data_IF_376628576647
#
_entry.id   IF_376628576647
#
_cell.length_a   1.000
_cell.length_b   1.000
_cell.length_c   1.000
_cell.angle_alpha   90.00
_cell.angle_beta   90.00
_cell.angle_gamma   90.00
#
_symmetry.space_group_name_H-M   'P 1'
#
loop_
_entity.id
_entity.type
_entity.pdbx_description
1 polymer ?
#
# COMPACT_ATOMS: atom_id res chain seq x y z
N UNK A 1 23.24 -6.42 -18.21
CA UNK A 1 23.19 -7.20 -16.97
C UNK A 1 22.81 -5.98 -15.58
N UNK A 2 21.62 -6.32 -15.16
CA UNK A 2 20.89 -5.35 -14.47
C UNK A 2 22.04 -5.59 -13.20
N UNK A 3 22.81 -5.04 -12.65
CA UNK A 3 23.26 -5.10 -11.42
C UNK A 3 22.15 -5.25 -10.41
N UNK A 4 21.62 -6.17 -9.37
CA UNK A 4 20.81 -6.19 -8.35
C UNK A 4 20.85 -4.99 -7.39
N UNK A 5 20.94 -3.90 -8.32
CA UNK A 5 21.02 -2.38 -7.02
C UNK A 5 19.71 -3.09 -5.75
N UNK A 6 20.50 -3.51 -4.67
CA UNK A 6 19.09 -3.42 -3.62
C UNK A 6 18.47 -1.66 -3.30
N UNK A 7 17.12 -1.85 -3.47
CA UNK A 7 16.06 -1.07 -3.98
C UNK A 7 15.42 -0.98 -2.61
N UNK A 8 15.61 0.23 -1.99
CA UNK A 8 14.60 -0.15 -0.65
C UNK A 8 13.58 0.77 -0.39
N UNK A 9 12.29 0.54 -0.08
CA UNK A 9 11.32 1.44 0.10
C UNK A 9 10.91 2.31 1.30
N UNK A 10 10.93 3.16 1.21
CA UNK A 10 10.57 3.51 2.66
C UNK A 10 9.05 4.43 2.80
N UNK A 11 7.99 3.57 3.79
CA UNK A 11 7.21 4.20 3.70
C UNK A 11 6.80 5.23 5.05
N UNK A 12 6.19 6.14 5.41
CA UNK A 12 5.66 6.80 6.50
C UNK A 12 3.85 6.36 6.70
N UNK A 13 4.01 6.46 8.00
CA UNK A 13 3.02 5.55 8.53
C UNK A 13 2.48 5.68 10.02
N UNK A 14 1.96 5.68 10.51
CA UNK A 14 1.28 5.39 11.84
C UNK A 14 1.60 4.21 12.75
N UNK A 15 2.61 4.40 13.47
CA UNK A 15 3.08 3.31 14.29
C UNK A 15 1.92 2.46 14.75
N UNK A 16 0.99 2.84 15.14
CA UNK A 16 -0.09 1.53 15.66
C UNK A 16 -0.45 0.61 14.80
N UNK A 17 -0.89 1.60 13.16
CA UNK A 17 -1.26 0.25 12.00
C UNK A 17 0.11 -0.17 12.00
N UNK A 18 1.05 0.29 11.73
CA UNK A 18 2.38 -0.64 11.25
C UNK A 18 2.25 -1.92 12.36
N UNK A 19 2.03 -1.42 13.38
CA UNK A 19 2.53 -3.02 14.40
C UNK A 19 1.24 -4.12 14.17
N UNK A 20 -0.19 -3.54 14.09
CA UNK A 20 -1.30 -3.86 14.35
C UNK A 20 -1.06 -4.88 12.55
N UNK A 21 -0.91 -4.12 11.36
CA UNK A 21 -0.57 -4.93 10.13
C UNK A 21 0.67 -6.33 10.31
N UNK A 22 2.18 -5.58 11.09
CA UNK A 22 3.67 -6.45 11.48
C UNK A 22 2.53 -8.22 11.95
N UNK A 23 1.49 -8.10 13.16
CA UNK A 23 0.96 -8.86 14.10
C UNK A 23 0.93 -9.59 13.10
N UNK A 24 -1.04 -9.57 12.10
CA UNK A 24 -1.51 -10.16 11.53
C UNK A 24 -0.87 -11.09 10.71
N UNK A 25 0.39 -10.28 9.54
CA UNK A 25 1.05 -10.65 8.77
C UNK A 25 1.91 -11.69 9.42
N UNK A 26 1.83 -11.93 10.49
CA UNK A 26 2.98 -12.64 10.64
C UNK A 26 2.25 -13.64 11.04
N UNK A 27 0.80 -14.09 11.74
CA UNK A 27 0.23 -15.06 11.88
C UNK A 27 -0.28 -15.24 10.37
N UNK A 28 -0.01 -15.09 9.21
CA UNK A 28 -0.04 -15.64 8.18
C UNK A 28 1.29 -16.00 7.56
N UNK A 29 2.30 -16.13 8.67
CA UNK A 29 3.77 -16.55 7.69
C UNK A 29 4.42 -15.54 7.19
N UNK A 30 3.96 -13.91 6.83
CA UNK A 30 4.21 -12.96 6.46
C UNK A 30 4.90 -11.75 6.77
N UNK A 31 6.14 -11.06 6.28
CA UNK A 31 6.53 -9.67 6.67
C UNK A 31 5.93 -8.79 6.25
N UNK A 32 5.92 -7.63 6.44
CA UNK A 32 5.59 -6.46 5.57
C UNK A 32 5.95 -6.06 4.66
N UNK A 33 7.35 -6.49 4.44
CA UNK A 33 8.10 -6.55 3.29
C UNK A 33 7.44 -7.25 2.18
N UNK A 34 7.27 -8.77 2.72
CA UNK A 34 6.41 -9.75 1.75
C UNK A 34 5.04 -8.67 0.71
N UNK A 35 4.09 -8.44 1.86
CA UNK A 35 2.79 -7.96 1.46
C UNK A 35 3.02 -6.76 0.38
N UNK A 36 4.23 -6.15 0.95
CA UNK A 36 4.32 -4.65 -0.16
C UNK A 36 4.80 -5.19 -1.40
N UNK A 37 5.63 -5.97 -1.31
CA UNK A 37 5.99 -7.23 -2.84
C UNK A 37 5.30 -7.36 -3.61
N UNK A 38 4.27 -8.22 -2.71
CA UNK A 38 2.89 -8.87 -3.58
C UNK A 38 2.21 -7.81 -4.12
N UNK A 39 2.11 -6.61 -3.19
CA UNK A 39 0.95 -5.24 -3.77
C UNK A 39 1.68 -4.78 -4.90
N UNK A 40 3.03 -4.53 -4.96
CA UNK A 40 3.30 -3.74 -5.95
C UNK A 40 3.47 -5.04 -6.76
N UNK A 41 3.96 -5.73 -7.26
CA UNK A 41 3.96 -6.49 -8.41
C UNK A 41 2.57 -7.06 -8.79
N UNK A 42 1.30 -6.99 -8.06
CA UNK A 42 0.40 -7.07 -8.56
C UNK A 42 -0.42 -5.88 -9.43
N UNK A 43 -0.09 -4.79 -8.99
CA UNK A 43 -0.28 -3.26 -9.40
C UNK A 43 0.81 -3.28 -10.83
N UNK A 44 1.92 -3.53 -10.94
CA UNK A 44 2.58 -3.61 -12.27
C UNK A 44 2.53 -4.82 -13.45
N UNK A 45 1.67 -5.95 -12.93
CA UNK A 45 1.20 -6.54 -13.52
C UNK A 45 -0.62 -6.44 -14.24
N UNK A 46 -1.11 -6.49 -13.23
CA UNK A 46 -2.58 -6.04 -13.64
C UNK A 46 -2.87 -4.44 -13.77
N UNK A 47 -2.30 -3.83 -14.14
CA UNK A 47 -2.23 -2.17 -14.23
C UNK A 47 -3.71 -1.67 -13.16
N UNK A 48 -4.04 -2.20 -12.35
CA UNK A 48 -4.94 -2.16 -11.38
C UNK A 48 -4.28 -1.54 -9.75
N UNK A 49 -5.42 -1.16 -9.09
CA UNK A 49 -5.21 -1.45 -7.90
C UNK A 49 -6.22 -2.77 -7.44
N UNK A 50 -5.66 -3.60 -6.20
CA UNK A 50 -6.14 -4.49 -5.68
C UNK A 50 -8.14 -4.57 -5.05
N UNK A 51 -8.71 -4.89 -5.62
CA UNK A 51 -10.29 -4.14 -5.46
C UNK A 51 -10.79 -3.97 -4.31
N UNK A 52 -10.31 -4.37 -2.81
CA UNK A 52 -10.56 -4.65 -1.64
C UNK A 52 -10.22 -3.09 -1.12
N UNK A 53 -9.28 -2.43 -1.79
CA UNK A 53 -8.46 -1.29 -1.15
C UNK A 53 -10.17 0.01 -1.61
N UNK A 54 -10.77 -0.37 -1.97
CA UNK A 54 -12.12 0.99 -2.39
C UNK A 54 -12.77 1.30 -0.57
N UNK A 55 -12.46 0.73 0.50
CA UNK A 55 -13.47 1.44 1.48
C UNK A 55 -12.09 2.30 2.42
N UNK A 56 -10.93 2.21 2.35
CA UNK A 56 -10.01 3.56 2.99
C UNK A 56 -10.75 5.02 2.84
N UNK A 57 -11.48 5.03 3.72
CA UNK A 57 -11.91 6.41 4.47
C UNK A 57 -11.23 7.89 3.76
N UNK A 58 -9.59 7.50 4.15
CA UNK A 58 -8.52 8.57 3.69
C UNK A 58 -9.02 8.57 2.16
N UNK A 59 -9.55 7.83 0.73
CA UNK A 59 -9.41 8.80 -0.27
C UNK A 59 -10.17 9.01 -0.36
N UNK A 60 -11.50 9.39 0.44
CA UNK A 60 -12.52 10.01 0.20
C UNK A 60 -12.42 11.39 0.95
N UNK A 61 -11.27 11.68 1.21
CA UNK A 61 -10.91 13.45 1.59
C UNK A 61 -10.42 13.85 0.61
N UNK A 62 -9.28 13.08 -0.03
CA UNK A 62 -8.58 13.63 -1.22
C UNK A 62 -9.93 13.88 -3.02
N UNK A 63 -10.49 13.09 -2.66
CA UNK A 63 -11.35 13.18 -3.92
C UNK A 63 -12.78 14.05 -3.55
N UNK A 64 -12.96 14.40 -2.41
CA UNK A 64 -13.80 15.47 -1.72
C UNK A 64 -13.57 17.27 -2.45
N UNK A 65 -12.57 16.96 -1.71
CA UNK A 65 -11.57 18.66 -2.61
C UNK A 65 -11.64 18.56 -4.18
N UNK A 66 -11.08 17.59 -4.86
CA UNK A 66 -11.11 17.59 -6.44
C UNK A 66 -12.37 18.13 -6.88
N UNK A 67 -13.74 18.17 -6.10
CA UNK A 67 -14.96 18.43 -6.58
C UNK A 67 -16.12 19.68 -6.07
N UNK A 68 -15.02 20.61 -5.18
CA UNK A 68 -15.23 21.95 -4.89
C UNK A 68 -14.71 22.73 -5.46
N UNK A 69 -13.85 22.37 -6.31
CA UNK A 69 -12.80 23.54 -6.86
C UNK A 69 -13.23 23.87 -8.02
N UNK A 70 -14.27 23.34 -8.31
CA UNK A 70 -14.18 23.40 -10.13
C UNK A 70 -15.96 24.27 -10.36
N UNK A 71 -16.09 25.30 -9.20
CA UNK A 71 -17.07 26.37 -9.57
C UNK A 71 -16.49 27.51 -8.93
#
# INVERSE_FOLDING_TARGET
MLEDTEISIRIRTNRALKQKAANELKLMGLTVSDAIRMYLHFIATEKKLPAELKHNAMLISVAKEKRVSTK
#
